data_IF_131274427290
#
_entry.id   IF_131274427290
#
_cell.length_a   1.000
_cell.length_b   1.000
_cell.length_c   1.000
_cell.angle_alpha   90.00
_cell.angle_beta   90.00
_cell.angle_gamma   90.00
#
_symmetry.space_group_name_H-M   'P 1'
#
loop_
_entity.id
_entity.type
_entity.pdbx_description
1 polymer ?
2 non-polymer ?
3 water ?
#
# COMPACT_ATOMS: atom_id res chain seq x y z
N UNK A 1 4.66 20.57 -3.59
CA UNK A 1 4.35 21.69 -2.65
C UNK A 1 2.87 22.10 -2.69
N UNK A 2 2.28 22.18 -3.89
CA UNK A 2 0.81 22.22 -4.06
C UNK A 2 0.47 20.89 -4.73
N UNK A 3 -0.51 20.17 -4.20
CA UNK A 3 -0.97 18.93 -4.88
C UNK A 3 -2.00 19.31 -5.87
N UNK A 4 -2.58 18.34 -6.54
CA UNK A 4 -3.56 18.64 -7.55
C UNK A 4 -4.71 17.63 -7.76
N UNK A 5 -5.83 18.23 -7.98
CA UNK A 5 -7.09 17.47 -8.11
C UNK A 5 -7.40 17.23 -9.57
N UNK A 6 -7.99 16.10 -9.90
CA UNK A 6 -8.57 15.90 -11.21
C UNK A 6 -9.81 15.06 -11.10
N UNK A 7 -10.65 15.12 -12.13
CA UNK A 7 -11.77 14.23 -12.26
C UNK A 7 -11.68 13.51 -13.58
N UNK A 8 -11.72 12.19 -13.51
CA UNK A 8 -11.67 11.42 -14.71
C UNK A 8 -12.77 10.38 -14.73
N UNK A 9 -13.21 9.96 -15.90
CA UNK A 9 -14.22 8.93 -16.02
C UNK A 9 -13.56 7.70 -16.63
N UNK A 10 -13.63 6.59 -15.93
CA UNK A 10 -13.09 5.33 -16.38
C UNK A 10 -14.26 4.42 -16.71
N UNK A 11 -14.25 3.84 -17.92
CA UNK A 11 -15.16 2.77 -18.26
C UNK A 11 -14.57 1.43 -17.82
N UNK A 12 -15.30 0.69 -17.01
CA UNK A 12 -14.82 -0.58 -16.52
C UNK A 12 -14.54 -1.60 -17.61
N UNK A 13 -13.54 -2.47 -17.43
CA UNK A 13 -13.45 -3.70 -18.26
C UNK A 13 -13.87 -4.94 -17.52
N UNK A 14 -13.54 -6.11 -18.10
CA UNK A 14 -13.86 -7.40 -17.50
C UNK A 14 -13.35 -7.49 -16.06
N UNK A 15 -12.16 -6.94 -15.81
CA UNK A 15 -11.57 -6.93 -14.47
C UNK A 15 -11.92 -5.72 -13.69
N UNK A 16 -12.87 -4.93 -14.19
CA UNK A 16 -13.36 -3.78 -13.42
C UNK A 16 -12.55 -2.55 -13.74
N UNK A 17 -12.21 -1.83 -12.66
CA UNK A 17 -11.32 -0.66 -12.71
C UNK A 17 -9.86 -1.00 -12.98
N UNK A 18 -9.36 -2.19 -12.56
CA UNK A 18 -7.98 -2.51 -12.75
C UNK A 18 -7.09 -1.81 -11.71
N UNK A 19 -7.57 -1.77 -10.52
CA UNK A 19 -6.72 -1.19 -9.48
C UNK A 19 -6.93 -1.83 -8.12
N UNK A 20 -5.94 -1.62 -7.24
CA UNK A 20 -6.16 -1.99 -5.88
C UNK A 20 -6.08 -0.81 -4.98
N UNK A 21 -6.82 -0.90 -3.90
CA UNK A 21 -7.01 0.16 -2.95
C UNK A 21 -6.50 -0.19 -1.60
N UNK A 22 -5.86 0.75 -0.91
CA UNK A 22 -5.44 0.61 0.46
C UNK A 22 -5.98 1.81 1.24
N UNK A 23 -5.99 1.80 2.54
CA UNK A 23 -6.25 2.95 3.37
C UNK A 23 -7.66 3.06 3.82
N UNK A 24 -8.05 4.27 4.23
CA UNK A 24 -9.33 4.51 4.92
C UNK A 24 -9.09 5.35 6.16
N UNK A 25 -10.16 5.99 6.60
CA UNK A 25 -10.08 6.85 7.79
C UNK A 25 -9.74 6.03 9.02
N UNK A 26 -9.92 4.73 8.93
CA UNK A 26 -9.61 3.74 9.99
C UNK A 26 -8.17 3.21 9.91
N UNK A 27 -7.30 3.86 9.14
CA UNK A 27 -5.94 3.40 8.89
C UNK A 27 -4.90 4.51 9.07
N UNK A 28 -3.62 4.11 9.08
CA UNK A 28 -2.44 5.03 9.16
C UNK A 28 -2.46 6.05 8.02
N UNK A 29 -2.96 5.65 6.84
CA UNK A 29 -3.13 6.60 5.73
C UNK A 29 -4.19 7.65 5.86
N UNK A 30 -5.30 7.35 6.53
CA UNK A 30 -6.38 8.21 6.70
C UNK A 30 -7.09 8.68 5.49
N UNK A 31 -6.94 7.91 4.41
CA UNK A 31 -7.46 8.25 3.10
C UNK A 31 -7.50 7.00 2.23
N UNK A 32 -8.35 6.99 1.22
CA UNK A 32 -8.48 5.87 0.25
C UNK A 32 -7.44 6.13 -0.82
N UNK A 33 -6.41 5.30 -0.92
CA UNK A 33 -5.33 5.50 -1.85
C UNK A 33 -5.25 4.36 -2.84
N UNK A 34 -4.88 4.67 -4.07
CA UNK A 34 -4.61 3.67 -5.09
C UNK A 34 -3.25 3.09 -4.83
N UNK A 35 -3.17 1.78 -4.51
CA UNK A 35 -1.90 1.10 -4.28
C UNK A 35 -1.24 0.69 -5.60
N UNK A 36 -2.03 0.21 -6.56
CA UNK A 36 -1.50 -0.29 -7.85
C UNK A 36 -2.52 -0.16 -8.94
N UNK A 37 -2.01 0.18 -10.13
CA UNK A 37 -2.74 0.19 -11.39
C UNK A 37 -2.24 -0.99 -12.23
N UNK A 38 -3.12 -1.94 -12.48
CA UNK A 38 -2.70 -3.22 -13.07
C UNK A 38 -2.52 -3.10 -14.57
N UNK A 39 -1.47 -3.73 -15.10
CA UNK A 39 -1.20 -3.68 -16.52
C UNK A 39 -2.36 -4.35 -17.24
N UNK A 40 -2.79 -3.74 -18.34
CA UNK A 40 -3.86 -4.24 -19.20
C UNK A 40 -5.25 -4.03 -18.64
N UNK A 41 -5.35 -3.44 -17.46
CA UNK A 41 -6.67 -3.08 -16.92
C UNK A 41 -7.15 -1.73 -17.43
N UNK A 42 -8.38 -1.39 -17.10
CA UNK A 42 -8.98 -0.15 -17.61
C UNK A 42 -8.28 1.11 -17.17
N UNK A 43 -7.90 1.16 -15.91
CA UNK A 43 -7.21 2.32 -15.43
C UNK A 43 -5.81 2.51 -16.07
N UNK A 44 -5.11 1.40 -16.34
CA UNK A 44 -3.80 1.48 -17.04
C UNK A 44 -3.95 2.03 -18.45
N UNK A 45 -4.95 1.51 -19.16
CA UNK A 45 -5.14 1.88 -20.55
C UNK A 45 -5.55 3.35 -20.66
N UNK A 46 -6.35 3.82 -19.71
CA UNK A 46 -6.65 5.24 -19.65
C UNK A 46 -5.39 6.08 -19.47
N UNK A 47 -4.46 5.62 -18.66
CA UNK A 47 -3.15 6.26 -18.51
C UNK A 47 -2.98 7.34 -17.45
N UNK A 48 -4.09 7.89 -16.98
CA UNK A 48 -4.05 9.06 -16.09
C UNK A 48 -3.90 8.74 -14.60
N UNK A 49 -4.48 7.65 -14.13
CA UNK A 49 -4.40 7.29 -12.70
C UNK A 49 -3.04 6.76 -12.32
N UNK A 50 -2.53 7.19 -11.16
CA UNK A 50 -1.23 6.73 -10.67
C UNK A 50 -1.36 6.17 -9.29
N UNK A 51 -0.56 5.16 -8.96
CA UNK A 51 -0.45 4.75 -7.57
C UNK A 51 -0.16 5.96 -6.72
N UNK A 52 -0.79 6.02 -5.54
CA UNK A 52 -0.66 7.07 -4.63
C UNK A 52 -1.77 8.12 -4.71
N UNK A 53 -2.52 8.11 -5.79
CA UNK A 53 -3.65 9.05 -5.90
C UNK A 53 -4.67 8.67 -4.88
N UNK A 54 -5.32 9.65 -4.34
CA UNK A 54 -6.39 9.53 -3.35
C UNK A 54 -7.71 9.66 -4.05
N UNK A 55 -8.62 8.75 -3.79
CA UNK A 55 -9.99 8.87 -4.29
C UNK A 55 -10.82 9.74 -3.34
N UNK A 56 -11.13 10.96 -3.75
CA UNK A 56 -11.97 11.87 -3.01
C UNK A 56 -13.45 11.61 -3.13
N UNK A 57 -13.89 11.31 -4.33
CA UNK A 57 -15.31 11.09 -4.60
C UNK A 57 -15.44 10.13 -5.74
N UNK A 58 -16.59 9.46 -5.78
CA UNK A 58 -16.95 8.51 -6.84
C UNK A 58 -18.39 8.79 -7.23
N UNK A 59 -18.63 9.20 -8.47
CA UNK A 59 -20.02 9.48 -8.92
C UNK A 59 -20.88 10.25 -7.88
N UNK A 60 -20.33 11.32 -7.40
CA UNK A 60 -21.05 12.14 -6.43
C UNK A 60 -21.12 11.65 -4.99
N UNK A 61 -20.35 10.61 -4.65
CA UNK A 61 -20.37 10.11 -3.30
C UNK A 61 -19.01 10.42 -2.69
N UNK A 62 -19.03 11.14 -1.58
CA UNK A 62 -17.81 11.58 -0.89
C UNK A 62 -17.14 10.40 -0.21
N UNK A 63 -15.85 10.23 -0.47
CA UNK A 63 -15.05 9.20 0.17
C UNK A 63 -13.89 9.81 0.99
N UNK A 64 -13.89 11.12 1.18
CA UNK A 64 -12.82 11.78 1.89
C UNK A 64 -12.60 11.24 3.28
N UNK A 65 -13.67 10.89 3.97
CA UNK A 65 -13.54 10.39 5.33
C UNK A 65 -14.03 8.95 5.49
N UNK A 66 -14.14 8.23 4.37
CA UNK A 66 -14.63 6.87 4.39
C UNK A 66 -13.64 5.91 5.04
N UNK A 67 -14.18 4.90 5.73
CA UNK A 67 -13.41 3.76 6.15
C UNK A 67 -13.11 2.88 4.93
N UNK A 68 -12.16 1.95 5.07
CA UNK A 68 -11.84 1.09 3.93
C UNK A 68 -13.08 0.34 3.43
N UNK A 69 -13.81 -0.26 4.36
CA UNK A 69 -15.00 -1.03 3.98
C UNK A 69 -16.13 -0.16 3.41
N UNK A 70 -16.29 1.06 3.91
CA UNK A 70 -17.29 1.95 3.31
C UNK A 70 -16.91 2.21 1.85
N UNK A 71 -15.63 2.47 1.57
CA UNK A 71 -15.22 2.79 0.25
C UNK A 71 -15.38 1.64 -0.67
N UNK A 72 -15.09 0.44 -0.22
CA UNK A 72 -15.21 -0.73 -1.08
C UNK A 72 -16.64 -0.96 -1.44
N UNK A 73 -17.53 -0.74 -0.48
CA UNK A 73 -18.93 -0.88 -0.76
C UNK A 73 -19.32 0.13 -1.86
N UNK A 74 -18.95 1.38 -1.70
CA UNK A 74 -19.23 2.40 -2.71
C UNK A 74 -18.69 1.99 -4.06
N UNK A 75 -17.42 1.56 -4.09
CA UNK A 75 -16.80 1.23 -5.36
C UNK A 75 -17.39 0.03 -5.98
N UNK A 76 -17.78 -0.94 -5.17
CA UNK A 76 -18.44 -2.10 -5.69
C UNK A 76 -19.74 -1.78 -6.41
N UNK A 77 -20.45 -0.80 -5.90
CA UNK A 77 -21.78 -0.44 -6.33
C UNK A 77 -21.84 0.60 -7.46
N UNK A 78 -20.73 0.79 -8.15
CA UNK A 78 -20.64 1.81 -9.18
C UNK A 78 -21.17 1.25 -10.48
N UNK A 79 -21.60 2.15 -11.37
CA UNK A 79 -22.03 1.69 -12.69
C UNK A 79 -20.86 1.43 -13.62
N UNK A 80 -21.12 1.21 -14.90
CA UNK A 80 -20.06 0.93 -15.87
C UNK A 80 -19.06 2.04 -16.05
N UNK A 81 -19.54 3.29 -16.03
CA UNK A 81 -18.70 4.50 -16.11
C UNK A 81 -18.56 5.16 -14.76
N UNK A 82 -17.32 5.18 -14.30
CA UNK A 82 -17.01 5.57 -12.97
C UNK A 82 -16.34 6.93 -13.06
N UNK A 83 -16.98 7.96 -12.49
CA UNK A 83 -16.43 9.31 -12.48
C UNK A 83 -15.67 9.50 -11.13
N UNK A 84 -14.36 9.48 -11.21
CA UNK A 84 -13.52 9.56 -9.99
C UNK A 84 -12.98 10.96 -9.86
N UNK A 85 -13.06 11.51 -8.67
CA UNK A 85 -12.37 12.79 -8.34
C UNK A 85 -11.21 12.39 -7.45
N UNK A 86 -10.01 12.77 -7.85
CA UNK A 86 -8.73 12.31 -7.26
C UNK A 86 -7.92 13.46 -6.78
N UNK A 87 -7.13 13.21 -5.78
CA UNK A 87 -6.11 14.14 -5.29
C UNK A 87 -4.77 13.50 -5.44
N UNK A 88 -3.85 14.15 -6.14
CA UNK A 88 -2.47 13.70 -6.29
C UNK A 88 -1.57 14.54 -5.41
N UNK A 89 -1.09 13.93 -4.31
CA UNK A 89 -0.10 14.56 -3.45
C UNK A 89 1.26 14.54 -4.17
N UNK A 90 2.13 15.50 -3.89
CA UNK A 90 3.43 15.47 -4.53
C UNK A 90 4.22 14.27 -4.08
N UNK A 91 3.92 13.71 -2.91
CA UNK A 91 4.71 12.55 -2.48
C UNK A 91 4.66 11.38 -3.41
N UNK A 92 5.82 10.69 -3.61
CA UNK A 92 5.77 9.45 -4.36
C UNK A 92 5.08 8.33 -3.61
N UNK A 93 4.56 7.33 -4.31
CA UNK A 93 4.06 6.12 -3.74
C UNK A 93 4.81 4.96 -4.28
N UNK A 94 5.63 4.41 -3.40
CA UNK A 94 6.65 3.52 -3.64
C UNK A 94 6.21 2.09 -3.28
N UNK A 95 6.53 1.14 -4.09
CA UNK A 95 6.27 -0.25 -3.85
C UNK A 95 7.41 -1.08 -4.45
N UNK A 96 8.06 -1.96 -3.67
CA UNK A 96 9.21 -2.73 -4.07
C UNK A 96 9.07 -4.15 -3.60
N UNK A 97 9.31 -5.12 -4.48
CA UNK A 97 9.36 -6.51 -4.12
C UNK A 97 10.76 -6.87 -3.76
N UNK A 98 10.97 -7.49 -2.64
CA UNK A 98 12.27 -8.10 -2.37
C UNK A 98 12.17 -9.52 -1.82
N UNK B 1 -5.35 4.33 17.14
CA UNK B 1 -4.83 2.94 16.91
C UNK B 1 -3.96 2.47 18.09
N UNK B 2 -3.93 1.16 18.29
CA UNK B 2 -3.07 0.51 19.29
C UNK B 2 -2.54 -0.84 18.80
N UNK B 3 -1.53 -1.40 19.43
CA UNK B 3 -0.90 -2.66 18.97
C UNK B 3 0.24 -3.11 19.84
N UNK B 4 1.34 -3.58 19.24
CA UNK B 4 2.46 -4.09 19.98
C UNK B 4 3.77 -4.04 19.18
N UNK B 5 4.92 -4.13 19.84
CA UNK B 5 6.24 -4.27 19.20
C UNK B 5 6.75 -5.66 19.32
N UNK B 6 7.19 -6.24 18.21
CA UNK B 6 7.69 -7.60 18.14
C UNK B 6 8.96 -7.73 17.34
N UNK B 7 9.84 -8.63 17.75
CA UNK B 7 11.07 -8.86 17.05
C UNK B 7 11.18 -10.32 16.66
N UNK B 8 11.53 -10.52 15.40
CA UNK B 8 11.65 -11.85 14.80
C UNK B 8 12.96 -11.98 14.02
N UNK B 9 13.55 -13.16 14.01
CA UNK B 9 14.71 -13.41 13.17
C UNK B 9 14.33 -14.45 12.17
N UNK B 10 14.63 -14.16 10.90
CA UNK B 10 14.44 -15.12 9.82
C UNK B 10 15.74 -15.34 9.00
N UNK B 11 15.91 -16.56 8.48
CA UNK B 11 17.02 -16.84 7.58
C UNK B 11 16.62 -16.50 6.16
N UNK B 12 17.44 -15.77 5.45
CA UNK B 12 16.88 -15.22 4.22
C UNK B 12 16.83 -16.15 3.02
N UNK B 13 17.64 -17.20 3.02
CA UNK B 13 17.63 -18.23 1.96
C UNK B 13 18.02 -17.78 0.57
N UNK B 14 17.92 -18.71 -0.36
CA UNK B 14 18.19 -18.42 -1.76
C UNK B 14 17.08 -17.63 -2.41
N UNK B 15 15.87 -17.82 -1.90
CA UNK B 15 14.70 -17.16 -2.44
C UNK B 15 14.59 -15.67 -1.98
N UNK B 16 15.27 -15.35 -0.88
CA UNK B 16 15.25 -14.02 -0.29
C UNK B 16 14.00 -13.96 0.56
N UNK B 17 13.66 -12.76 0.99
CA UNK B 17 12.56 -12.54 1.92
C UNK B 17 11.16 -12.79 1.40
N UNK B 18 10.88 -12.40 0.18
CA UNK B 18 9.59 -12.55 -0.46
C UNK B 18 8.54 -11.63 0.19
N UNK B 19 8.82 -10.32 0.13
CA UNK B 19 7.93 -9.30 0.74
C UNK B 19 7.68 -8.21 -0.26
N UNK B 20 6.51 -7.60 -0.25
CA UNK B 20 6.20 -6.37 -0.92
C UNK B 20 6.28 -5.25 0.11
N UNK B 21 7.13 -4.25 -0.09
CA UNK B 21 7.38 -3.18 0.85
C UNK B 21 6.86 -1.90 0.28
N UNK B 22 6.06 -1.19 1.05
CA UNK B 22 5.60 0.12 0.71
C UNK B 22 6.02 1.13 1.74
N UNK B 23 5.94 2.39 1.43
CA UNK B 23 6.12 3.42 2.38
C UNK B 23 7.51 3.96 2.51
N UNK B 24 7.71 4.69 3.59
CA UNK B 24 8.93 5.46 3.91
C UNK B 24 8.60 6.90 4.28
N UNK B 25 9.59 7.59 4.80
CA UNK B 25 9.39 8.96 5.28
C UNK B 25 9.08 9.95 4.20
N UNK B 26 9.36 9.55 2.96
CA UNK B 26 9.08 10.35 1.78
C UNK B 26 7.71 10.12 1.21
N UNK B 27 6.93 9.19 1.77
CA UNK B 27 5.61 8.82 1.26
C UNK B 27 4.50 9.32 2.19
N UNK B 28 3.26 9.20 1.72
CA UNK B 28 2.05 9.44 2.56
C UNK B 28 1.98 8.56 3.77
N UNK B 29 2.47 7.32 3.67
CA UNK B 29 2.45 6.44 4.82
C UNK B 29 3.34 6.88 5.95
N UNK B 30 4.52 7.43 5.63
CA UNK B 30 5.44 7.88 6.64
C UNK B 30 6.17 6.88 7.42
N UNK B 31 6.01 5.63 7.04
CA UNK B 31 6.50 4.41 7.76
C UNK B 31 6.67 3.36 6.70
N UNK B 32 7.54 2.39 6.96
CA UNK B 32 7.80 1.27 6.11
C UNK B 32 6.87 0.14 6.47
N UNK B 33 6.06 -0.34 5.53
CA UNK B 33 5.03 -1.36 5.78
C UNK B 33 5.21 -2.54 4.87
N UNK B 34 5.00 -3.73 5.41
CA UNK B 34 4.95 -4.94 4.62
C UNK B 34 3.54 -4.99 4.02
N UNK B 35 3.39 -4.75 2.73
CA UNK B 35 2.12 -4.81 2.08
C UNK B 35 1.63 -6.25 1.86
N UNK B 36 2.53 -7.16 1.54
CA UNK B 36 2.16 -8.56 1.27
C UNK B 36 3.34 -9.43 1.53
N UNK B 37 3.08 -10.68 1.96
CA UNK B 37 4.07 -11.73 2.10
C UNK B 37 3.80 -12.69 0.96
N UNK B 38 4.76 -12.84 0.05
CA UNK B 38 4.61 -13.73 -1.08
C UNK B 38 4.87 -15.18 -0.71
N UNK B 39 4.22 -16.08 -1.46
CA UNK B 39 4.34 -17.50 -1.19
C UNK B 39 5.75 -18.08 -1.31
N UNK B 40 6.54 -17.56 -2.23
CA UNK B 40 7.80 -18.29 -2.55
C UNK B 40 9.03 -18.14 -1.57
N UNK B 41 8.94 -17.25 -0.58
CA UNK B 41 10.15 -16.77 0.12
C UNK B 41 10.30 -17.17 1.58
N UNK B 42 11.36 -16.61 2.20
CA UNK B 42 11.71 -16.91 3.57
C UNK B 42 10.65 -16.46 4.58
N UNK B 43 10.05 -15.31 4.33
CA UNK B 43 9.02 -14.78 5.28
C UNK B 43 7.80 -15.72 5.43
N UNK B 44 7.31 -16.20 4.29
CA UNK B 44 6.21 -17.11 4.26
C UNK B 44 6.54 -18.43 4.94
N UNK B 45 7.72 -18.94 4.67
CA UNK B 45 8.19 -20.21 5.25
C UNK B 45 8.27 -20.10 6.78
N UNK B 46 8.71 -18.94 7.25
CA UNK B 46 8.82 -18.72 8.67
C UNK B 46 7.44 -18.58 9.29
N UNK B 47 6.53 -17.84 8.64
CA UNK B 47 5.14 -17.75 9.03
C UNK B 47 4.71 -16.63 9.95
N UNK B 48 5.64 -15.93 10.57
CA UNK B 48 5.35 -14.97 11.60
C UNK B 48 5.10 -13.56 11.13
N UNK B 49 5.66 -13.13 10.02
CA UNK B 49 5.43 -11.81 9.46
C UNK B 49 4.11 -11.74 8.78
N UNK B 50 3.42 -10.61 8.98
CA UNK B 50 2.10 -10.41 8.50
C UNK B 50 1.98 -9.13 7.67
N UNK B 51 1.12 -9.18 6.68
CA UNK B 51 0.71 -7.97 5.97
C UNK B 51 0.32 -6.89 6.98
N UNK B 52 0.78 -5.65 6.71
CA UNK B 52 0.53 -4.52 7.59
C UNK B 52 1.56 -4.25 8.64
N UNK B 53 2.45 -5.20 8.88
CA UNK B 53 3.53 -5.00 9.91
C UNK B 53 4.38 -3.80 9.50
N UNK B 54 4.72 -2.94 10.45
CA UNK B 54 5.52 -1.78 10.25
C UNK B 54 6.94 -2.04 10.69
N UNK B 55 7.90 -1.92 9.79
CA UNK B 55 9.28 -2.23 10.07
C UNK B 55 9.93 -1.04 10.73
N UNK B 56 10.29 -1.21 12.01
CA UNK B 56 10.89 -0.15 12.77
C UNK B 56 12.37 -0.20 12.66
N UNK B 57 12.94 -1.42 12.72
CA UNK B 57 14.41 -1.63 12.74
C UNK B 57 14.79 -2.93 12.07
N UNK B 58 15.98 -2.96 11.40
CA UNK B 58 16.54 -4.13 10.80
C UNK B 58 17.97 -4.28 11.30
N UNK B 59 18.27 -5.38 11.96
CA UNK B 59 19.64 -5.68 12.42
C UNK B 59 20.32 -4.48 13.07
N UNK B 60 19.59 -3.80 13.93
CA UNK B 60 20.11 -2.72 14.70
C UNK B 60 20.05 -1.37 14.07
N UNK B 61 19.55 -1.29 12.83
CA UNK B 61 19.48 -0.07 12.10
C UNK B 61 18.05 0.48 12.19
N UNK B 62 17.91 1.71 12.67
CA UNK B 62 16.59 2.37 12.83
C UNK B 62 16.06 2.74 11.47
N UNK B 63 14.86 2.30 11.15
CA UNK B 63 14.22 2.67 9.91
C UNK B 63 13.03 3.60 10.11
N UNK B 64 12.82 4.10 11.33
CA UNK B 64 11.65 4.94 11.60
C UNK B 64 11.66 6.22 10.75
N UNK B 65 12.81 6.76 10.41
CA UNK B 65 12.82 8.00 9.61
C UNK B 65 13.35 7.74 8.20
N UNK B 66 13.52 6.47 7.82
CA UNK B 66 14.13 6.11 6.54
C UNK B 66 13.20 6.41 5.37
N UNK B 67 13.75 6.91 4.28
CA UNK B 67 13.05 6.95 3.01
C UNK B 67 12.85 5.55 2.49
N UNK B 68 11.93 5.41 1.54
CA UNK B 68 11.78 4.11 0.90
C UNK B 68 13.04 3.52 0.40
N UNK B 69 13.79 4.28 -0.39
CA UNK B 69 15.02 3.73 -0.99
C UNK B 69 16.05 3.37 0.08
N UNK B 70 16.13 4.15 1.14
CA UNK B 70 17.07 3.87 2.23
C UNK B 70 16.67 2.57 2.87
N UNK B 71 15.38 2.36 3.15
CA UNK B 71 14.97 1.14 3.76
C UNK B 71 15.21 -0.06 2.90
N UNK B 72 14.92 0.05 1.60
CA UNK B 72 15.14 -1.06 0.69
C UNK B 72 16.61 -1.45 0.68
N UNK B 73 17.47 -0.45 0.73
CA UNK B 73 18.90 -0.77 0.75
C UNK B 73 19.26 -1.51 1.98
N UNK B 74 18.82 -1.08 3.15
CA UNK B 74 19.12 -1.80 4.38
C UNK B 74 18.62 -3.22 4.26
N UNK B 75 17.38 -3.43 3.81
CA UNK B 75 16.85 -4.79 3.70
C UNK B 75 17.60 -5.69 2.74
N UNK B 76 18.16 -5.14 1.68
CA UNK B 76 19.00 -5.88 0.72
C UNK B 76 20.37 -6.21 1.23
N UNK B 77 20.86 -5.47 2.19
CA UNK B 77 22.23 -5.56 2.68
C UNK B 77 22.32 -6.35 3.97
N UNK B 78 21.36 -7.20 4.24
CA UNK B 78 21.33 -7.99 5.48
C UNK B 78 22.18 -9.24 5.31
N UNK B 79 22.71 -9.74 6.43
CA UNK B 79 23.32 -11.07 6.42
C UNK B 79 22.25 -12.11 6.32
N UNK B 80 22.65 -13.37 6.41
CA UNK B 80 21.67 -14.38 6.24
C UNK B 80 20.62 -14.41 7.34
N UNK B 81 21.00 -14.06 8.58
CA UNK B 81 20.06 -13.93 9.67
C UNK B 81 19.52 -12.47 9.75
N UNK B 82 18.24 -12.31 9.46
CA UNK B 82 17.57 -11.01 9.39
C UNK B 82 16.71 -10.82 10.64
N UNK B 83 17.09 -9.82 11.42
CA UNK B 83 16.42 -9.51 12.66
C UNK B 83 15.54 -8.26 12.53
N UNK B 84 14.22 -8.45 12.50
CA UNK B 84 13.29 -7.38 12.20
C UNK B 84 12.52 -7.00 13.45
N UNK B 85 12.46 -5.72 13.76
CA UNK B 85 11.65 -5.19 14.83
C UNK B 85 10.47 -4.48 14.22
N UNK B 86 9.27 -4.89 14.60
CA UNK B 86 8.03 -4.47 13.96
C UNK B 86 7.05 -3.89 14.94
N UNK B 87 6.23 -2.93 14.51
CA UNK B 87 4.98 -2.58 15.14
C UNK B 87 3.83 -3.29 14.41
N UNK B 88 2.97 -3.98 15.14
CA UNK B 88 1.83 -4.75 14.67
C UNK B 88 0.59 -4.11 15.29
N UNK B 89 -0.34 -3.65 14.45
CA UNK B 89 -1.56 -3.01 14.88
C UNK B 89 -2.59 -4.06 15.29
N UNK B 90 -3.46 -3.71 16.22
CA UNK B 90 -4.57 -4.55 16.57
C UNK B 90 -5.56 -4.88 15.48
N UNK B 91 -5.62 -4.03 14.45
CA UNK B 91 -6.51 -4.18 13.33
C UNK B 91 -5.84 -4.77 12.11
N UNK B 92 -6.60 -5.55 11.31
CA UNK B 92 -6.07 -6.14 10.09
C UNK B 92 -5.74 -5.13 9.02
N UNK B 93 -4.76 -5.47 8.21
CA UNK B 93 -4.36 -4.63 7.10
C UNK B 93 -5.30 -4.79 5.96
N UNK B 94 -5.85 -3.69 5.46
CA UNK B 94 -6.74 -3.89 4.30
C UNK B 94 -6.20 -3.45 2.93
N UNK B 95 -6.43 -4.31 1.98
CA UNK B 95 -6.05 -4.13 0.62
C UNK B 95 -7.08 -4.84 -0.24
N UNK B 96 -7.65 -4.13 -1.19
CA UNK B 96 -8.75 -4.65 -1.98
C UNK B 96 -8.60 -4.37 -3.45
N UNK B 97 -8.79 -5.38 -4.31
CA UNK B 97 -8.72 -5.23 -5.75
C UNK B 97 -10.10 -4.99 -6.30
N UNK B 98 -10.24 -4.01 -7.19
CA UNK B 98 -11.51 -3.56 -7.76
C UNK B 98 -11.35 -3.26 -9.27
X LIG C 1 -10.29 9.23 0.46
#
# INVERSE_FOLDING_TARGET
SMGCETTIEISKGRTGLGLSIVGGSDTLLGAIIIHEVYEEGAACKDGRLWAGDQILEVNGIDLRKATHDEAINVLRQTPQRVRLTLYRDEAPYKSTRL
SMGCETTIEISKGRTGLGLSIVGGSDTLLGAIIIHEVYEEGAACKDGRLWAGDQILEVNGIDLRKATHDEAINVLRQTPQRVRLTLYRDEAPYKSTRL
NA NA
#
